data_IF_766442111164
#
_entry.id   IF_766442111164
#
_cell.length_a   1.000
_cell.length_b   1.000
_cell.length_c   1.000
_cell.angle_alpha   90.00
_cell.angle_beta   90.00
_cell.angle_gamma   90.00
#
_symmetry.space_group_name_H-M   'P 1'
#
loop_
_entity.id
_entity.type
_entity.pdbx_description
1 polymer ?
#
# COMPACT_ATOMS: atom_id res chain seq x y z
N UNK A 1 28.65 26.13 -16.10
CA UNK A 1 27.58 25.40 -15.11
C UNK A 1 27.47 24.11 -14.92
N UNK A 2 27.54 23.99 -13.47
CA UNK A 2 27.34 22.58 -12.43
C UNK A 2 26.71 23.01 -11.56
N UNK A 3 25.91 22.73 -10.40
CA UNK A 3 25.49 21.12 -10.49
C UNK A 3 24.41 20.50 -10.81
N UNK A 4 24.64 18.77 -11.60
CA UNK A 4 24.66 17.72 -10.62
C UNK A 4 23.58 17.13 -10.27
N UNK A 5 22.89 16.54 -10.77
CA UNK A 5 21.83 15.52 -10.88
C UNK A 5 22.48 14.16 -10.81
N UNK A 6 23.22 13.68 -9.81
CA UNK A 6 23.38 12.48 -9.59
C UNK A 6 22.09 12.11 -8.42
N UNK A 7 21.57 11.22 -9.07
CA UNK A 7 20.53 10.44 -7.83
C UNK A 7 20.31 8.92 -8.90
N UNK A 8 21.50 8.25 -9.05
CA UNK A 8 21.74 7.05 -8.17
C UNK A 8 19.83 5.92 -8.21
N UNK A 9 19.39 6.04 -9.82
CA UNK A 9 18.85 4.77 -9.88
C UNK A 9 19.58 4.20 -10.57
N UNK A 10 20.27 3.52 -9.57
CA UNK A 10 20.61 1.73 -9.52
C UNK A 10 19.65 1.47 -9.09
N UNK A 11 18.58 1.09 -9.86
CA UNK A 11 17.35 0.23 -9.40
C UNK A 11 17.89 -0.65 -8.25
N UNK A 12 17.72 -0.78 -7.02
CA UNK A 12 17.73 -2.34 -6.72
C UNK A 12 17.01 -3.10 -7.03
N UNK A 13 16.65 -3.85 -8.39
CA UNK A 13 15.77 -4.30 -8.88
C UNK A 13 15.50 -5.77 -8.25
N UNK A 14 15.84 -5.82 -7.56
CA UNK A 14 15.87 -6.82 -6.40
C UNK A 14 14.74 -6.34 -5.01
N UNK A 15 14.89 -4.91 -4.66
CA UNK A 15 14.05 -4.56 -3.69
C UNK A 15 12.77 -4.66 -3.89
N UNK A 16 11.85 -4.91 -3.15
CA UNK A 16 10.26 -5.03 -3.02
C UNK A 16 9.77 -3.68 -3.09
N UNK A 17 8.95 -3.16 -4.29
CA UNK A 17 8.96 -2.02 -4.27
C UNK A 17 7.14 -1.66 -3.70
N UNK A 18 7.03 -0.89 -2.72
CA UNK A 18 6.06 -0.85 -2.16
C UNK A 18 5.64 0.37 -2.10
N UNK A 19 4.10 0.74 -2.45
CA UNK A 19 3.22 1.33 -2.48
C UNK A 19 2.40 1.73 -1.51
N UNK A 20 2.37 3.01 -1.10
CA UNK A 20 1.74 3.28 0.43
C UNK A 20 0.87 4.85 -0.13
N UNK A 21 -0.21 4.52 0.43
CA UNK A 21 -2.03 5.33 0.06
C UNK A 21 -2.01 5.96 1.24
N UNK A 22 -2.06 7.07 1.27
CA UNK A 22 -2.65 8.04 2.79
C UNK A 22 -2.02 7.33 4.36
N UNK A 23 -1.27 6.96 3.77
CA UNK A 23 -0.23 6.40 5.51
C UNK A 23 0.69 7.11 5.84
N UNK A 24 0.54 7.00 7.20
CA UNK A 24 1.08 8.11 8.04
C UNK A 24 2.48 7.23 8.25
N UNK A 25 3.90 7.97 8.32
CA UNK A 25 5.29 7.46 8.67
C UNK A 25 5.34 6.34 9.88
N UNK A 26 4.45 7.53 10.80
CA UNK A 26 4.10 6.14 12.45
C UNK A 26 3.37 4.61 11.84
N UNK A 27 2.27 4.53 10.81
CA UNK A 27 1.68 3.51 10.47
C UNK A 27 3.18 2.49 9.94
N UNK A 28 3.79 3.05 9.07
CA UNK A 28 4.79 2.55 7.88
C UNK A 28 5.75 1.53 9.42
N UNK A 29 6.09 2.83 10.13
CA UNK A 29 7.53 2.01 11.49
C UNK A 29 6.08 1.18 12.24
N UNK A 30 5.09 1.09 12.57
CA UNK A 30 4.35 0.12 13.05
C UNK A 30 3.94 -1.13 12.13
N UNK A 31 4.18 -1.46 11.26
CA UNK A 31 4.32 -2.66 10.35
C UNK A 31 5.29 -3.28 10.90
N UNK A 32 4.88 -4.90 10.58
CA UNK A 32 6.09 -5.75 11.48
C UNK A 32 7.17 -6.06 10.07
N UNK A 33 8.48 -6.20 10.29
CA UNK A 33 9.30 -6.70 9.64
C UNK A 33 9.24 -7.42 8.70
N UNK A 34 8.29 -8.23 8.55
CA UNK A 34 7.69 -9.18 7.41
C UNK A 34 7.06 -9.04 6.23
N UNK A 35 6.62 -8.07 6.41
CA UNK A 35 5.71 -7.15 5.64
C UNK A 35 6.56 -6.18 4.54
N UNK A 36 7.13 -5.30 5.93
CA UNK A 36 8.16 -4.23 5.30
C UNK A 36 9.68 -4.64 5.71
N UNK A 37 10.26 -5.38 4.48
CA UNK A 37 11.49 -5.79 4.56
C UNK A 37 12.86 -4.31 4.79
N UNK A 38 13.58 -4.71 5.87
CA UNK A 38 14.98 -3.29 5.61
C UNK A 38 15.69 -3.59 4.24
N UNK A 39 14.90 -2.47 3.54
CA UNK A 39 15.53 -2.40 1.92
C UNK A 39 14.21 -2.55 1.30
N UNK A 40 13.19 -2.29 1.75
CA UNK A 40 12.13 -2.43 0.49
C UNK A 40 11.81 -0.91 0.10
N UNK A 41 11.77 -0.30 -1.25
CA UNK A 41 11.40 1.32 -1.45
C UNK A 41 10.01 1.44 -1.67
N UNK A 42 9.72 2.35 -0.02
CA UNK A 42 8.33 3.01 -0.28
C UNK A 42 7.97 3.98 -0.95
N UNK A 43 7.35 3.85 -1.61
CA UNK A 43 6.53 5.24 -2.62
C UNK A 43 5.48 5.47 -2.19
N UNK A 44 5.15 7.24 -1.65
CA UNK A 44 3.77 7.44 -1.29
C UNK A 44 3.26 7.93 -2.76
N UNK A 45 2.11 7.70 -2.66
CA UNK A 45 1.00 8.15 -3.53
C UNK A 45 -0.01 8.83 -3.39
N UNK A 46 -1.15 9.45 -3.85
CA UNK A 46 -2.43 9.81 -3.65
C UNK A 46 -3.60 8.79 -4.63
N UNK A 47 -4.69 8.33 -3.99
CA UNK A 47 -5.73 7.76 -4.67
C UNK A 47 -5.74 8.41 -6.17
N UNK A 48 -5.75 10.04 -6.46
CA UNK A 48 -5.83 10.25 -7.70
C UNK A 48 -4.50 10.16 -8.50
N UNK A 49 -3.35 9.58 -8.20
CA UNK A 49 -2.10 9.72 -8.63
C UNK A 49 -2.17 8.10 -8.83
N UNK A 50 -3.01 6.81 -8.26
CA UNK A 50 -2.98 6.06 -8.73
C UNK A 50 -2.88 5.13 -10.17
N UNK A 51 -4.53 6.17 -10.96
CA UNK A 51 -4.47 5.35 -12.04
C UNK A 51 -3.27 5.91 -13.28
N UNK A 52 -2.20 6.97 -12.61
CA UNK A 52 -0.81 7.19 -13.35
C UNK A 52 -0.50 5.93 -13.11
N UNK A 53 0.37 5.69 -11.71
CA UNK A 53 0.70 4.61 -11.34
C UNK A 53 0.83 3.87 -11.95
N UNK A 54 2.32 3.14 -12.31
CA UNK A 54 2.04 1.80 -13.17
C UNK A 54 2.08 0.39 -12.09
N UNK A 55 1.27 -0.36 -12.37
CA UNK A 55 0.75 -0.86 -11.68
C UNK A 55 0.83 -2.77 -12.55
N UNK A 56 1.07 -2.74 -13.78
CA UNK A 56 1.09 -3.27 -14.64
C UNK A 56 2.81 -3.73 -14.98
N UNK A 57 3.43 -4.71 -15.02
CA UNK A 57 4.60 -5.28 -15.74
C UNK A 57 6.12 -5.26 -14.55
N UNK A 58 6.86 -5.01 -15.38
CA UNK A 58 8.42 -5.35 -14.22
C UNK A 58 8.44 -4.27 -12.96
N UNK A 59 8.06 -3.29 -13.78
CA UNK A 59 7.69 -1.61 -12.57
C UNK A 59 6.95 -1.88 -11.29
N UNK A 60 5.95 -2.68 -11.84
CA UNK A 60 5.11 -2.86 -10.54
C UNK A 60 5.24 -2.75 -9.37
N UNK A 61 4.62 -2.54 -8.48
CA UNK A 61 4.69 -2.68 -6.82
C UNK A 61 3.99 -3.67 -6.70
N UNK A 62 5.47 -4.64 -5.53
CA UNK A 62 5.05 -5.76 -5.63
C UNK A 62 3.87 -6.06 -4.16
N UNK A 63 3.59 -4.62 -3.49
CA UNK A 63 3.42 -4.54 -2.28
C UNK A 63 2.74 -3.05 -2.69
N UNK A 64 0.93 -3.42 -2.20
CA UNK A 64 -0.14 -2.02 -1.91
C UNK A 64 0.06 -1.68 -0.55
N UNK A 65 0.19 -0.59 0.27
CA UNK A 65 -0.57 -0.41 1.41
C UNK A 65 -1.06 0.67 1.52
N UNK A 66 -2.21 0.52 2.25
CA UNK A 66 -3.36 1.84 2.68
C UNK A 66 -3.87 1.71 4.22
N UNK A 67 -4.27 2.26 4.58
CA UNK A 67 -5.47 2.57 5.50
C UNK A 67 -6.58 1.28 5.27
N UNK A 68 -7.41 0.58 6.10
CA UNK A 68 -8.74 0.19 5.70
C UNK A 68 -9.98 1.23 5.41
N UNK A 69 -10.37 2.24 6.36
CA UNK A 69 -10.95 3.56 6.40
C UNK A 69 -10.13 4.82 6.22
N UNK A 70 -10.37 5.92 5.60
CA UNK A 70 -10.09 7.04 5.21
C UNK A 70 -11.23 7.32 5.22
N UNK A 71 -10.87 9.03 5.80
CA UNK A 71 -12.54 10.01 5.18
C UNK A 71 -12.48 10.01 3.44
N UNK A 72 -11.41 9.93 2.54
CA UNK A 72 -11.86 10.15 1.13
C UNK A 72 -11.74 8.50 0.82
N UNK A 73 -11.14 7.77 0.91
CA UNK A 73 -11.21 6.23 0.63
C UNK A 73 -11.61 5.38 1.66
N UNK A 74 -12.46 4.12 1.51
CA UNK A 74 -11.38 2.87 1.91
C UNK A 74 -11.07 1.92 1.07
N UNK A 75 -10.60 0.40 1.87
CA UNK A 75 -10.15 -0.39 1.18
C UNK A 75 -10.32 -1.10 0.37
N UNK A 76 -12.22 -0.94 0.13
CA UNK A 76 -12.82 -1.82 -1.17
C UNK A 76 -12.50 -0.80 -2.29
N UNK A 77 -13.19 0.05 -1.98
CA UNK A 77 -12.86 1.53 -2.89
C UNK A 77 -11.48 1.31 -3.71
N UNK A 78 -10.02 1.27 -2.87
CA UNK A 78 -8.98 1.10 -3.57
C UNK A 78 -8.35 -0.39 -3.91
N UNK A 79 -9.14 -1.55 -3.53
CA UNK A 79 -9.31 -2.62 -4.03
C UNK A 79 -9.41 -2.70 -5.83
N UNK A 80 -11.23 -2.30 -5.82
CA UNK A 80 -11.69 -2.11 -6.92
C UNK A 80 -10.84 -1.16 -8.08
N UNK A 81 -10.08 -0.15 -7.32
CA UNK A 81 -9.46 0.72 -8.35
C UNK A 81 -8.29 -0.22 -8.71
N UNK A 82 -7.15 -1.00 -7.93
CA UNK A 82 -6.32 -1.31 -8.15
C UNK A 82 -6.58 -2.82 -9.55
N UNK A 83 -7.99 -3.45 -9.14
CA UNK A 83 -8.89 -4.57 -9.54
C UNK A 83 -8.44 -3.97 -11.26
N UNK A 84 -9.35 -2.81 -11.54
CA UNK A 84 -9.82 -2.20 -12.99
C UNK A 84 -8.23 -1.87 -13.45
N UNK A 85 -7.47 -1.38 -12.83
CA UNK A 85 -5.63 -1.18 -13.36
C UNK A 85 -5.39 -2.73 -13.43
N UNK A 86 -5.80 -4.02 -13.06
CA UNK A 86 -4.97 -5.06 -13.79
C UNK A 86 -4.23 -5.41 -12.70
N UNK A 87 -4.06 -4.77 -11.26
CA UNK A 87 -2.95 -5.15 -10.32
C UNK A 87 -3.28 -6.38 -10.04
N UNK A 88 -2.03 -7.18 -9.12
CA UNK A 88 -2.39 -8.55 -9.05
C UNK A 88 -1.28 -8.88 -7.79
N UNK A 89 -0.50 -8.64 -7.64
CA UNK A 89 0.02 -7.88 -6.37
C UNK A 89 -0.25 -8.34 -5.01
N UNK A 90 0.18 -7.75 -3.60
CA UNK A 90 -0.23 -7.89 -2.49
C UNK A 90 -1.06 -6.51 -2.12
N UNK A 91 -2.02 -6.54 -1.69
CA UNK A 91 -2.68 -5.41 -1.04
C UNK A 91 -2.81 -5.32 0.02
N UNK A 92 -2.94 -4.52 1.06
CA UNK A 92 -2.79 -4.77 2.75
C UNK A 92 -2.97 -3.28 3.41
N UNK A 93 -4.32 -3.27 4.33
CA UNK A 93 -5.25 -2.42 4.83
C UNK A 93 -4.70 -2.44 6.61
N UNK A 94 -4.36 -1.26 6.73
CA UNK A 94 -3.83 -1.05 8.48
C UNK A 94 -5.21 -0.54 9.27
N UNK A 95 -5.52 -0.96 10.07
CA UNK A 95 -6.82 -0.47 10.54
C UNK A 95 -6.16 -0.30 12.31
N UNK A 96 -6.34 0.73 12.96
CA UNK A 96 -6.25 0.99 14.85
C UNK A 96 -6.80 -0.09 15.27
N UNK A 97 -8.60 -0.12 15.12
CA UNK A 97 -9.13 -0.97 16.05
C UNK A 97 -10.53 -1.52 14.58
N UNK A 98 -10.26 -2.76 14.90
CA UNK A 98 -11.24 -3.26 13.92
C UNK A 98 -12.46 -4.42 15.10
N UNK A 99 -13.41 -4.05 15.01
CA UNK A 99 -14.74 -5.23 15.38
C UNK A 99 -15.14 -6.42 14.72
N UNK A 100 -14.23 -6.48 13.19
CA UNK A 100 -14.68 -7.33 11.95
C UNK A 100 -13.96 -7.27 10.78
N UNK A 101 -12.48 -7.19 11.22
CA UNK A 101 -11.47 -7.41 10.10
C UNK A 101 -11.68 -8.91 9.02
N UNK A 102 -12.32 -9.60 9.44
CA UNK A 102 -12.79 -10.54 8.88
C UNK A 102 -13.94 -10.63 7.79
N UNK A 103 -14.66 -9.35 8.40
CA UNK A 103 -15.43 -9.11 7.19
C UNK A 103 -14.98 -8.51 5.99
N UNK A 104 -14.79 -7.60 6.54
CA UNK A 104 -13.74 -6.77 5.28
C UNK A 104 -12.84 -7.92 3.91
N UNK A 105 -12.17 -8.75 4.91
CA UNK A 105 -11.35 -9.59 4.32
C UNK A 105 -12.42 -10.32 2.95
N UNK A 106 -13.47 -10.59 3.37
CA UNK A 106 -14.37 -11.45 2.73
C UNK A 106 -15.13 -10.59 1.39
N UNK A 107 -15.58 -9.50 2.23
CA UNK A 107 -15.73 -8.16 1.48
C UNK A 107 -14.76 -8.05 -0.37
N UNK A 108 -13.27 -8.08 0.44
CA UNK A 108 -12.55 -7.75 -0.81
C UNK A 108 -12.22 -8.83 -1.40
N UNK A 109 -11.96 -10.02 -1.11
CA UNK A 109 -12.14 -11.31 -2.00
C UNK A 109 -12.89 -12.01 -2.81
N UNK A 110 -14.31 -11.32 -2.45
CA UNK A 110 -15.56 -11.48 -2.84
C UNK A 110 -15.62 -10.48 -4.36
N UNK A 111 -14.76 -9.09 -4.15
CA UNK A 111 -14.75 -8.07 -5.25
C UNK A 111 -14.03 -8.30 -5.70
N UNK A 112 -12.63 -8.76 -5.57
CA UNK A 112 -11.73 -8.23 -6.21
C UNK A 112 -10.34 -9.86 -5.97
N UNK A 113 -11.15 -10.88 -6.53
CA UNK A 113 -10.37 -12.08 -5.74
C UNK A 113 -8.66 -12.57 -6.87
N UNK A 114 -8.55 -11.80 -7.59
CA UNK A 114 -7.22 -12.10 -8.50
C UNK A 114 -6.30 -10.49 -7.54
N UNK A 115 -6.53 -10.17 -6.22
CA UNK A 115 -6.02 -9.26 -5.43
C UNK A 115 -5.61 -10.37 -4.05
N UNK A 116 -4.32 -10.21 -3.82
CA UNK A 116 -4.27 -10.80 -2.55
C UNK A 116 -4.47 -9.80 -0.99
N UNK A 117 -5.46 -9.97 -0.54
CA UNK A 117 -5.69 -9.15 0.09
C UNK A 117 -5.44 -9.66 1.77
N UNK A 118 -4.63 -8.52 2.51
CA UNK A 118 -4.42 -8.89 3.81
C UNK A 118 -4.90 -7.45 4.36
N UNK A 119 -5.21 -7.91 5.84
CA UNK A 119 -5.32 -6.48 6.89
C UNK A 119 -4.85 -6.87 8.08
N UNK A 120 -3.97 -6.11 8.53
CA UNK A 120 -3.02 -5.75 9.75
C UNK A 120 -3.86 -4.95 10.50
N UNK A 121 -4.00 -5.62 12.13
CA UNK A 121 -4.81 -4.43 12.98
C UNK A 121 -3.37 -4.09 13.89
N UNK A 122 -3.18 -2.39 14.28
CA UNK A 122 -2.37 -2.00 14.93
C UNK A 122 -3.20 -2.06 16.28
N UNK A 123 -2.33 -1.85 17.09
CA UNK A 123 -3.02 -2.27 18.57
C UNK A 123 -3.00 -0.50 19.21
N UNK A 124 -3.82 0.15 18.34
CA UNK A 124 -4.64 1.30 18.86
C UNK A 124 -3.46 2.62 19.22
N UNK A 125 -2.48 2.32 19.83
CA UNK A 125 -1.12 3.19 20.02
C UNK A 125 -0.58 4.00 18.81
N UNK A 126 -1.01 3.62 17.87
CA UNK A 126 -0.25 4.90 16.38
C UNK A 126 -1.32 5.15 15.79
N UNK A 127 -1.27 6.51 15.52
CA UNK A 127 -1.60 7.38 14.57
C UNK A 127 -1.63 6.63 12.71
N UNK A 128 -2.77 6.38 12.65
CA UNK A 128 -2.67 5.88 11.05
C UNK A 128 -2.57 6.70 9.94
N UNK A 129 -3.21 8.03 10.35
CA UNK A 129 -3.14 9.08 9.30
C UNK A 129 -2.39 10.10 9.86
N UNK A 130 -1.97 11.01 8.98
CA UNK A 130 -1.13 12.06 9.14
C UNK A 130 -2.15 13.33 8.34
N UNK A 131 -3.12 13.83 9.34
CA UNK A 131 -3.71 14.56 8.80
C UNK A 131 -2.32 15.83 8.83
#
# INVERSE_FOLDING_TARGET
MVPGHRTEDSFDEAALKVLSLALSEAALLALPRHVLQPGSHIRRTGLAELPDELMTGPHAPGLVLSPLLTPEFDALDLARILTQCGYRGRYLALVDRLPSANLIRREVAAQSPNINFDVIVLDGSTPLHSL
#
